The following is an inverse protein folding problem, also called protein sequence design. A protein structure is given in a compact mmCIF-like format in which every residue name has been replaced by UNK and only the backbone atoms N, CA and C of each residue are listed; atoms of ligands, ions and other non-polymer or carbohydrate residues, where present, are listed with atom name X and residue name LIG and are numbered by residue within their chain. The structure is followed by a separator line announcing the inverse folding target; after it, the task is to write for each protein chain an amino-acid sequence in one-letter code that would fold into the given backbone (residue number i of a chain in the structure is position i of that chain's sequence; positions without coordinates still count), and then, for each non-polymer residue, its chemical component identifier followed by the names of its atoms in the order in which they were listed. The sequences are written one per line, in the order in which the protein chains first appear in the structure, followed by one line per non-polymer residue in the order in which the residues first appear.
data_IF_937565742664
#
_entry.id   IF_937565742664
#
_cell.length_a   1.000
_cell.length_b   1.000
_cell.length_c   1.000
_cell.angle_alpha   90.00
_cell.angle_beta   90.00
_cell.angle_gamma   90.00
#
_symmetry.space_group_name_H-M   'P 1'
#
loop_
_entity.id
_entity.type
_entity.pdbx_description
1 polymer ?
#
# COMPACT_ATOMS: atom_id res chain seq x y z
N UNK A 1 -12.03 -13.45 7.74
CA UNK A 1 -11.47 -12.00 8.51
C UNK A 1 -11.70 -10.94 7.91
N UNK A 2 -11.75 -9.31 8.21
CA UNK A 2 -11.44 -8.48 7.04
C UNK A 2 -10.08 -8.34 7.05
N UNK A 3 -9.92 -7.80 5.93
CA UNK A 3 -7.69 -7.22 5.44
C UNK A 3 -7.72 -6.14 7.30
N UNK A 4 -6.23 -6.70 7.27
CA UNK A 4 -5.76 -5.18 8.34
C UNK A 4 -5.36 -4.84 7.43
N UNK A 5 -4.71 -4.37 6.64
CA UNK A 5 -4.40 -3.52 5.68
C UNK A 5 -4.99 -3.73 3.75
N UNK A 6 -5.25 -2.61 3.39
CA UNK A 6 -5.13 -2.36 1.77
C UNK A 6 -4.63 -1.56 1.50
N UNK A 7 -4.30 -1.72 0.19
CA UNK A 7 -2.83 -0.27 -0.16
C UNK A 7 -3.49 -0.74 -1.63
N UNK A 8 -4.01 0.29 -2.22
CA UNK A 8 -4.28 0.67 -3.81
C UNK A 8 -3.59 1.74 -4.30
N UNK A 9 -2.84 0.92 -5.73
CA UNK A 9 -2.07 1.85 -6.13
C UNK A 9 -2.28 2.45 -7.80
N UNK A 10 -2.61 3.17 -8.72
CA UNK A 10 -2.64 3.58 -9.48
C UNK A 10 -1.90 3.84 -10.44
N UNK A 11 -1.09 3.39 -11.46
CA UNK A 11 -0.48 3.34 -12.31
C UNK A 11 -0.45 3.62 -13.75
N UNK A 12 0.18 4.20 -14.52
CA UNK A 12 0.37 4.20 -16.09
C UNK A 12 1.21 3.33 -16.90
N UNK A 13 2.10 2.93 -15.75
CA UNK A 13 3.44 1.69 -16.88
C UNK A 13 2.85 0.58 -16.79
N UNK A 14 2.88 -0.31 -15.68
CA UNK A 14 3.04 -1.45 -15.70
C UNK A 14 2.54 -2.06 -14.40
N UNK A 15 1.64 -3.49 -13.91
CA UNK A 15 1.75 -3.83 -12.43
C UNK A 15 2.59 -4.17 -12.22
N UNK A 16 2.85 -4.17 -10.86
CA UNK A 16 3.52 -4.62 -9.95
C UNK A 16 3.26 -5.52 -8.89
N UNK A 17 4.03 -6.64 -8.30
CA UNK A 17 3.43 -7.51 -6.88
C UNK A 17 4.75 -7.04 -6.23
N UNK A 18 4.25 -6.75 -4.75
CA UNK A 18 5.32 -6.70 -3.62
C UNK A 18 5.79 -8.13 -2.91
N UNK A 19 5.33 -9.35 -3.59
CA UNK A 19 5.33 -10.73 -2.55
C UNK A 19 7.02 -10.69 -2.52
N UNK A 20 8.13 -10.16 -2.77
CA UNK A 20 9.34 -10.08 -3.05
C UNK A 20 9.31 -9.84 -1.22
N UNK A 21 8.62 -8.67 -0.61
CA UNK A 21 8.75 -8.25 0.48
C UNK A 21 8.76 -9.43 1.71
N UNK A 22 8.23 -10.58 1.10
CA UNK A 22 8.24 -11.86 1.92
C UNK A 22 8.90 -12.78 1.64
N UNK A 23 10.07 -13.25 0.66
CA UNK A 23 10.78 -13.23 0.37
C UNK A 23 11.65 -14.40 1.59
N UNK A 24 12.38 -12.60 2.18
CA UNK A 24 12.73 -13.50 3.63
C UNK A 24 11.74 -13.23 4.73
N UNK A 25 11.38 -14.39 5.68
CA UNK A 25 10.01 -14.76 6.05
C UNK A 25 10.03 -13.61 7.44
N UNK A 26 9.02 -13.13 7.54
CA UNK A 26 8.38 -12.66 8.78
C UNK A 26 8.48 -13.49 9.74
N UNK A 27 9.13 -12.86 10.95
CA UNK A 27 9.67 -13.45 12.07
C UNK A 27 9.10 -12.54 13.25
N UNK A 28 8.03 -13.07 14.17
CA UNK A 28 7.53 -12.35 15.09
C UNK A 28 7.28 -13.36 16.27
N UNK A 29 7.55 -12.74 17.73
CA UNK A 29 7.66 -13.11 18.90
C UNK A 29 5.49 -12.58 19.54
N UNK A 30 5.23 -11.71 18.67
CA UNK A 30 3.55 -11.00 19.84
C UNK A 30 3.05 -10.79 18.13
N UNK A 31 2.61 -11.53 17.26
CA UNK A 31 2.15 -11.47 16.39
C UNK A 31 2.51 -11.30 14.74
N UNK A 32 2.25 -11.32 13.40
CA UNK A 32 2.98 -11.02 12.44
C UNK A 32 2.53 -9.92 11.22
N UNK A 33 1.24 -9.13 12.05
CA UNK A 33 0.92 -7.78 11.33
C UNK A 33 1.77 -7.02 11.16
N UNK A 34 2.21 -6.39 12.27
CA UNK A 34 2.96 -5.04 12.07
C UNK A 34 4.01 -5.41 11.39
N UNK A 35 4.72 -6.24 11.12
CA UNK A 35 5.96 -6.54 10.31
C UNK A 35 5.61 -6.87 8.83
N UNK A 36 4.69 -7.38 8.96
CA UNK A 36 4.58 -7.82 7.81
C UNK A 36 3.82 -6.54 6.79
N UNK A 37 3.10 -5.56 7.74
CA UNK A 37 2.89 -3.95 7.22
C UNK A 37 4.35 -3.71 6.85
N UNK A 38 5.26 -3.39 7.64
CA UNK A 38 6.80 -2.63 7.73
C UNK A 38 7.35 -3.09 6.87
N UNK A 39 7.44 -4.45 6.16
CA UNK A 39 7.69 -5.21 5.31
C UNK A 39 7.38 -4.56 4.22
N UNK A 40 5.95 -4.84 3.45
CA UNK A 40 5.46 -4.41 2.85
C UNK A 40 5.69 -3.23 1.94
N UNK A 41 5.77 -2.28 3.00
CA UNK A 41 5.95 -0.79 2.99
C UNK A 41 7.17 -0.19 2.36
N UNK A 42 8.39 -0.85 2.88
CA UNK A 42 9.88 -0.85 2.61
C UNK A 42 9.75 -1.80 1.02
N UNK A 43 9.22 -2.87 0.83
CA UNK A 43 9.61 -2.94 -0.10
C UNK A 43 9.19 -2.07 -1.58
N UNK A 44 7.83 -1.52 -1.09
CA UNK A 44 6.99 -0.82 -1.91
C UNK A 44 7.69 0.74 -2.26
N UNK A 45 8.94 0.88 -1.70
CA UNK A 45 9.34 2.28 -1.87
C UNK A 45 10.91 1.57 -2.78
N UNK A 46 11.15 0.19 -2.79
CA UNK A 46 12.55 -0.28 -3.41
C UNK A 46 12.41 -0.64 -4.49
N UNK A 47 10.82 -1.23 -5.01
CA UNK A 47 10.40 -1.11 -6.25
C UNK A 47 10.55 -0.36 -7.34
N UNK A 48 10.19 1.03 -6.49
CA UNK A 48 9.96 2.34 -7.42
C UNK A 48 11.21 2.73 -7.86
N UNK A 49 12.70 2.00 -7.53
CA UNK A 49 13.84 2.18 -8.29
C UNK A 49 13.79 1.57 -9.76
N UNK A 50 12.92 0.63 -10.39
CA UNK A 50 12.70 -0.10 -11.60
C UNK A 50 11.41 0.48 -12.38
N UNK A 51 10.92 0.71 -11.62
CA UNK A 51 9.70 1.53 -12.10
C UNK A 51 9.15 2.77 -11.95
N UNK A 52 8.15 3.53 -12.95
CA UNK A 52 7.54 4.96 -12.65
C UNK A 52 7.03 5.38 -11.63
N UNK A 53 6.96 6.29 -11.06
CA UNK A 53 6.53 6.45 -9.39
C UNK A 53 5.02 6.51 -9.94
N UNK A 54 3.85 5.82 -8.64
CA UNK A 54 2.78 5.55 -9.12
C UNK A 54 1.80 7.25 -8.90
N UNK A 55 0.84 6.93 -10.01
CA UNK A 55 0.37 8.18 -10.19
C UNK A 55 -0.34 8.78 -8.71
N UNK A 56 -1.04 7.68 -8.14
CA UNK A 56 -1.61 8.03 -7.01
C UNK A 56 -1.60 6.78 -6.22
N UNK A 57 -1.51 6.50 -4.99
CA UNK A 57 -1.72 5.20 -3.74
C UNK A 57 -2.29 5.86 -2.50
N UNK A 58 -2.64 4.77 -2.38
CA UNK A 58 -3.97 4.71 -1.16
C UNK A 58 -4.04 3.39 -0.12
N UNK A 59 -4.09 3.85 1.07
CA UNK A 59 -4.22 3.09 1.95
C UNK A 59 -4.82 2.98 3.04
N UNK A 60 -5.42 1.80 3.49
CA UNK A 60 -6.48 1.78 4.93
C UNK A 60 -5.63 0.30 5.56
N UNK A 61 -5.53 1.00 6.39
CA UNK A 61 -4.91 0.00 8.17
C UNK A 61 -5.42 0.10 9.34
N UNK A 62 -6.22 -1.34 10.08
CA UNK A 62 -6.65 -1.28 10.95
C UNK A 62 -5.62 -1.16 12.47
N UNK A 63 -4.01 -1.71 12.16
CA UNK A 63 -2.98 -1.05 12.81
C UNK A 63 -2.23 0.19 12.77
N UNK A 64 -2.80 1.26 13.76
CA UNK A 64 -2.26 2.31 13.92
C UNK A 64 -0.74 2.54 14.50
N UNK A 65 0.10 1.66 14.94
CA UNK A 65 1.25 1.50 15.47
C UNK A 65 2.35 1.93 14.20
N UNK A 66 2.33 1.93 13.19
CA UNK A 66 3.34 2.23 12.23
C UNK A 66 2.97 3.58 11.73
N UNK A 67 3.54 4.74 12.50
CA UNK A 67 3.95 5.98 12.17
C UNK A 67 4.28 6.28 11.11
N UNK A 68 5.23 5.73 10.03
CA UNK A 68 5.95 6.01 8.87
C UNK A 68 5.63 4.90 7.70
N UNK A 69 4.63 4.42 7.33
CA UNK A 69 4.49 3.68 5.96
C UNK A 69 4.20 4.58 5.08
N UNK A 70 4.84 4.56 4.30
CA UNK A 70 5.58 5.15 3.12
C UNK A 70 5.11 4.31 2.20
N UNK A 71 3.70 4.35 1.74
CA UNK A 71 2.66 3.51 1.19
C UNK A 71 1.32 4.34 0.23
N UNK A 72 1.53 5.67 0.62
CA UNK A 72 0.76 6.95 0.03
C UNK A 72 -0.03 7.59 0.80
N UNK A 73 -1.35 8.10 0.41
CA UNK A 73 -2.00 8.64 1.47
C UNK A 73 -3.02 7.60 1.91
N UNK A 74 -3.10 7.76 3.62
CA UNK A 74 -3.72 7.09 4.55
C UNK A 74 -5.26 7.68 4.50
N UNK A 75 -5.89 6.74 4.57
CA UNK A 75 -7.74 6.57 4.32
C UNK A 75 -8.49 6.60 5.77
N UNK A 76 -9.27 6.96 6.11
CA UNK A 76 -10.14 6.17 7.56
C UNK A 76 -10.68 5.32 7.62
N UNK A 77 -11.48 5.44 5.99
CA UNK A 77 -12.39 3.93 5.63
C UNK A 77 -12.12 3.88 4.33
N UNK A 78 -12.65 2.24 4.00
CA UNK A 78 -12.57 2.14 2.40
C UNK A 78 -13.56 2.66 1.62
N UNK A 79 -14.95 3.28 1.81
CA UNK A 79 -15.45 3.78 1.68
C UNK A 79 -14.69 5.62 1.26
N UNK A 80 -14.03 6.13 1.68
CA UNK A 80 -13.66 7.42 1.47
C UNK A 80 -12.08 6.85 0.46
N UNK A 81 -11.53 5.84 0.91
CA UNK A 81 -10.12 5.35 -0.52
C UNK A 81 -10.97 4.91 -2.31
N UNK A 82 -12.60 4.47 -1.99
CA UNK A 82 -12.78 4.18 -3.15
C UNK A 82 -13.59 5.65 -3.45
N UNK A 83 -14.21 6.77 -2.79
CA UNK A 83 -14.33 8.03 -3.21
C UNK A 83 -13.00 8.88 -4.08
N UNK A 84 -12.15 8.82 -3.02
CA UNK A 84 -11.24 9.45 -4.14
C UNK A 84 -10.25 8.93 -4.80
N UNK A 85 -10.25 7.36 -4.78
CA UNK A 85 -10.20 6.53 -6.17
C UNK A 85 -10.47 6.81 -7.18
N UNK A 86 -11.58 6.71 -7.22
CA UNK A 86 -13.05 7.23 -8.08
C UNK A 86 -12.58 8.57 -9.42
N UNK A 87 -12.27 9.34 -8.03
CA UNK A 87 -12.10 10.72 -8.50
C UNK A 87 -10.72 10.77 -9.29
N UNK A 88 -9.65 10.14 -8.46
CA UNK A 88 -8.07 10.18 -9.24
C UNK A 88 -8.31 9.42 -10.63
N UNK A 89 -9.19 8.49 -10.96
CA UNK A 89 -9.70 7.88 -12.40
C UNK A 89 -10.15 8.68 -13.50
N UNK A 90 -11.32 9.72 -12.73
CA UNK A 90 -12.04 10.39 -13.48
C UNK A 90 -11.15 11.52 -14.53
N UNK A 91 -10.49 11.65 -12.94
CA UNK A 91 -9.38 13.05 -13.70
C UNK A 91 -8.55 12.62 -15.11
N UNK A 92 -7.99 11.41 -15.17
CA UNK A 92 -6.99 10.52 -16.18
C UNK A 92 -8.17 10.30 -17.22
N UNK A 93 -9.14 9.93 -17.02
CA UNK A 93 -10.19 9.77 -18.33
C UNK A 93 -10.72 11.26 -19.36
N UNK A 94 -10.31 12.32 -18.46
CA UNK A 94 -10.66 13.45 -18.98
C UNK A 94 -9.58 13.74 -20.18
#
# INVERSE_FOLDING_TARGET
TLPQMLVVTLRDDRPVNLVSAFEDPVKSKEGYVSKSIEKLSQEYEKVQKFVHKPIASFYVTMDSSNENLKLGMEEQTIQQLLDDFSSKVSELLQ
#
